data_IF_296919968826
#
_entry.id   IF_296919968826
#
_cell.length_a   1.000
_cell.length_b   1.000
_cell.length_c   1.000
_cell.angle_alpha   90.00
_cell.angle_beta   90.00
_cell.angle_gamma   90.00
#
_symmetry.space_group_name_H-M   'P 1'
#
loop_
_entity.id
_entity.type
_entity.pdbx_description
1 polymer ?
#
# COMPACT_ATOMS: atom_id res chain seq x y z
N UNK A 1 6.48 11.62 28.30
CA UNK A 1 7.21 10.38 27.21
C UNK A 1 8.30 10.08 27.55
N UNK A 2 8.95 9.12 27.32
CA UNK A 2 10.43 8.02 27.21
C UNK A 2 10.81 8.75 25.99
N UNK A 3 12.54 9.22 26.08
CA UNK A 3 13.46 9.11 25.14
C UNK A 3 12.80 8.74 23.85
N UNK A 4 13.18 6.70 24.40
CA UNK A 4 12.63 5.70 23.30
C UNK A 4 11.54 5.88 22.58
N UNK A 5 10.43 6.61 23.35
CA UNK A 5 8.83 6.32 22.52
C UNK A 5 9.54 7.58 21.49
N UNK A 6 9.62 8.71 21.42
CA UNK A 6 10.42 9.85 20.77
C UNK A 6 11.42 9.57 19.47
N UNK A 7 12.21 8.41 19.60
CA UNK A 7 12.95 7.72 18.78
C UNK A 7 12.05 6.84 17.52
N UNK A 8 11.16 5.92 18.24
CA UNK A 8 10.31 5.23 17.40
C UNK A 8 9.06 5.91 16.87
N UNK A 9 8.63 6.78 17.03
CA UNK A 9 7.52 8.16 16.24
C UNK A 9 9.06 8.82 15.49
N UNK A 10 10.14 9.25 15.84
CA UNK A 10 10.21 10.03 15.15
C UNK A 10 11.37 8.83 13.95
N UNK A 11 11.29 7.73 13.71
CA UNK A 11 11.60 6.49 12.97
C UNK A 11 10.85 6.07 11.96
N UNK A 12 9.38 6.06 12.11
CA UNK A 12 8.66 6.22 11.61
C UNK A 12 8.27 7.14 10.84
N UNK A 13 8.11 8.50 10.97
CA UNK A 13 8.12 9.67 10.33
C UNK A 13 8.90 9.58 9.13
N UNK A 14 10.43 9.15 9.39
CA UNK A 14 11.58 9.65 8.50
C UNK A 14 11.32 8.51 7.24
N UNK A 15 11.29 7.12 7.75
CA UNK A 15 10.84 5.91 6.82
C UNK A 15 9.83 6.81 6.09
N UNK A 16 8.40 7.22 6.11
CA UNK A 16 7.65 7.46 5.40
C UNK A 16 8.03 8.60 4.65
N UNK A 17 9.19 9.39 4.90
CA UNK A 17 9.44 10.97 3.85
C UNK A 17 10.21 10.62 2.93
N UNK A 18 11.02 9.51 3.55
CA UNK A 18 12.22 8.72 2.48
C UNK A 18 11.85 7.95 1.57
N UNK A 19 10.81 6.96 1.81
CA UNK A 19 9.91 6.62 0.99
C UNK A 19 8.99 7.77 0.09
N UNK A 20 8.47 8.60 0.32
CA UNK A 20 8.06 9.48 -0.76
C UNK A 20 9.19 10.23 -1.49
N UNK A 21 9.79 10.85 -0.96
CA UNK A 21 11.46 11.25 -1.72
C UNK A 21 11.42 9.64 -2.79
N UNK A 22 12.32 8.37 -2.12
CA UNK A 22 12.63 7.80 -3.35
C UNK A 22 11.39 7.61 -4.57
N UNK A 23 10.06 7.60 -4.44
CA UNK A 23 8.63 7.46 -5.33
C UNK A 23 8.90 8.69 -5.76
N UNK A 24 9.46 9.89 -5.69
CA UNK A 24 9.59 10.83 -6.54
C UNK A 24 10.96 10.93 -7.66
N UNK A 25 11.83 10.23 -6.72
CA UNK A 25 12.84 10.32 -7.37
C UNK A 25 13.07 9.13 -8.64
N UNK A 26 12.32 8.24 -8.49
CA UNK A 26 12.21 7.25 -9.35
C UNK A 26 11.17 7.37 -10.47
N UNK A 27 10.14 8.35 -10.39
CA UNK A 27 8.83 8.73 -11.39
C UNK A 27 9.09 9.81 -12.29
N UNK A 28 11.05 10.75 -11.72
CA UNK A 28 10.94 11.90 -12.30
C UNK A 28 11.94 11.19 -13.55
N UNK A 29 12.41 10.31 -13.20
CA UNK A 29 13.12 9.42 -14.39
C UNK A 29 12.63 9.97 -15.65
N UNK A 30 13.33 9.59 -16.93
CA UNK A 30 13.17 9.42 -18.22
C UNK A 30 12.36 8.57 -18.49
N UNK A 31 11.33 8.30 -19.33
CA UNK A 31 10.11 7.11 -19.89
C UNK A 31 11.11 6.11 -20.36
N UNK A 32 12.12 6.65 -20.76
CA UNK A 32 12.88 5.76 -22.05
C UNK A 32 12.06 5.87 -23.63
N UNK A 33 12.17 4.79 -24.78
CA UNK A 33 11.77 5.48 -26.24
C UNK A 33 10.24 5.36 -25.88
N UNK A 34 9.72 5.12 -26.94
CA UNK A 34 8.31 5.15 -27.85
C UNK A 34 7.84 4.12 -27.08
N UNK A 35 8.83 3.11 -27.59
CA UNK A 35 8.29 1.48 -27.32
C UNK A 35 8.55 0.87 -26.18
N UNK A 36 8.88 2.00 -25.17
CA UNK A 36 8.98 1.47 -24.44
C UNK A 36 7.81 1.86 -23.66
N UNK A 37 7.48 3.00 -23.78
CA UNK A 37 6.49 4.10 -22.91
C UNK A 37 4.99 3.19 -23.62
N UNK A 38 5.11 2.65 -24.89
CA UNK A 38 3.95 1.49 -25.20
C UNK A 38 3.84 0.41 -24.06
N UNK A 39 4.91 -0.17 -23.84
CA UNK A 39 4.81 -1.47 -23.31
C UNK A 39 4.50 -1.40 -22.05
N UNK A 40 4.99 -0.16 -21.19
CA UNK A 40 4.94 0.32 -19.63
C UNK A 40 3.15 0.68 -19.38
N UNK A 41 2.62 1.15 -20.85
CA UNK A 41 1.16 1.54 -20.56
C UNK A 41 0.33 0.10 -20.64
N UNK A 42 0.99 -0.67 -21.39
CA UNK A 42 -0.05 -2.49 -21.28
C UNK A 42 0.27 -2.92 -19.86
N UNK A 43 1.13 -2.67 -19.44
CA UNK A 43 1.56 -3.28 -18.33
C UNK A 43 0.82 -2.75 -16.84
N UNK A 44 0.80 -1.27 -16.79
CA UNK A 44 0.30 -0.46 -16.70
C UNK A 44 -1.67 -0.43 -16.58
N UNK A 45 -2.01 -0.99 -17.32
CA UNK A 45 -3.72 -1.22 -17.51
C UNK A 45 -3.77 -2.70 -17.35
N UNK A 46 -3.00 -3.61 -17.38
CA UNK A 46 -3.20 -5.05 -16.57
C UNK A 46 -2.81 -5.03 -15.31
N UNK A 47 -1.68 -4.60 -14.67
CA UNK A 47 -1.47 -4.57 -13.21
C UNK A 47 -2.59 -3.68 -12.83
N UNK A 48 -3.68 -2.54 -13.43
CA UNK A 48 -4.64 -1.66 -12.86
C UNK A 48 -5.87 -2.84 -12.54
N UNK A 49 -6.20 -3.75 -13.21
CA UNK A 49 -7.16 -4.49 -13.80
C UNK A 49 -6.70 -5.75 -12.60
N UNK A 50 -5.11 -6.44 -12.79
CA UNK A 50 -5.18 -7.36 -11.69
C UNK A 50 -5.63 -6.93 -10.05
N UNK A 51 -4.96 -5.98 -9.54
CA UNK A 51 -5.11 -4.73 -8.38
C UNK A 51 -6.71 -4.56 -8.33
N UNK A 52 -7.78 -3.97 -8.88
CA UNK A 52 -9.04 -3.71 -8.78
C UNK A 52 -9.91 -5.27 -8.53
N UNK A 53 -9.19 -6.40 -9.23
CA UNK A 53 -10.34 -7.88 -9.22
C UNK A 53 -9.59 -8.12 -7.31
N UNK A 54 -8.19 -8.12 -7.15
CA UNK A 54 -7.58 -8.74 -6.31
C UNK A 54 -8.09 -7.85 -4.89
N UNK A 55 -8.19 -7.00 -4.84
CA UNK A 55 -8.55 -5.96 -3.93
C UNK A 55 -9.46 -5.91 -3.50
N UNK A 56 -10.88 -6.64 -4.65
CA UNK A 56 -12.49 -6.23 -4.40
C UNK A 56 -12.72 -7.38 -3.63
N UNK A 57 -12.12 -8.60 -3.78
CA UNK A 57 -11.69 -10.15 -2.86
C UNK A 57 -11.64 -10.17 -1.43
N UNK A 58 -10.16 -8.93 -1.31
CA UNK A 58 -9.29 -9.22 -0.31
C UNK A 58 -10.57 -8.30 1.13
N UNK A 59 -11.42 -7.07 0.11
CA UNK A 59 -12.27 -5.86 1.48
C UNK A 59 -13.27 -6.76 1.87
N UNK A 60 -14.17 -7.69 0.49
CA UNK A 60 -14.52 -8.61 1.34
C UNK A 60 -14.59 -9.56 2.11
N UNK A 61 -13.76 -10.04 2.24
CA UNK A 61 -13.20 -11.86 2.77
C UNK A 61 -12.62 -10.56 4.06
N UNK A 62 -11.86 -9.96 4.27
CA UNK A 62 -11.62 -8.77 5.46
C UNK A 62 -12.53 -8.75 5.95
N UNK A 63 -13.82 -8.04 5.87
CA UNK A 63 -14.79 -7.23 6.01
C UNK A 63 -15.28 -8.57 6.94
N UNK A 64 -15.68 -10.05 5.99
CA UNK A 64 -16.73 -10.70 6.93
C UNK A 64 -15.47 -11.33 8.32
N UNK A 65 -14.24 -11.52 8.02
CA UNK A 65 -13.31 -11.48 8.79
C UNK A 65 -13.02 -10.39 10.04
N UNK A 66 -13.19 -9.37 10.08
CA UNK A 66 -13.40 -8.32 10.65
C UNK A 66 -14.50 -8.63 11.63
N UNK A 67 -15.66 -8.54 11.02
CA UNK A 67 -16.77 -8.96 11.43
C UNK A 67 -16.89 -10.10 12.67
N UNK A 68 -16.19 -11.13 12.41
CA UNK A 68 -16.33 -12.35 13.21
C UNK A 68 -15.39 -11.75 14.34
N UNK A 69 -14.39 -11.12 13.97
CA UNK A 69 -13.74 -10.68 15.25
C UNK A 69 -14.19 -10.24 15.95
N UNK A 70 -14.64 -9.06 15.75
CA UNK A 70 -15.80 -8.05 16.46
C UNK A 70 -16.71 -8.98 17.29
N UNK A 71 -17.51 -9.92 16.90
CA UNK A 71 -18.80 -10.96 17.41
C UNK A 71 -17.84 -11.67 18.50
N UNK A 72 -16.80 -12.11 18.09
CA UNK A 72 -16.06 -13.47 18.87
C UNK A 72 -14.92 -12.73 19.97
N UNK A 73 -14.27 -11.43 19.82
CA UNK A 73 -13.19 -10.93 20.66
C UNK A 73 -13.62 -9.84 21.07
N UNK A 74 -14.49 -9.51 20.35
CA UNK A 74 -14.52 -8.33 21.05
C UNK A 74 -14.63 -6.73 20.16
N UNK A 75 -14.96 -5.22 20.66
CA UNK A 75 -15.16 -3.93 19.63
C UNK A 75 -13.19 -3.96 19.13
N UNK A 76 -12.43 -3.78 20.63
CA UNK A 76 -11.47 -3.25 20.57
C UNK A 76 -10.48 -4.24 19.44
N UNK A 77 -10.80 -5.44 19.27
CA UNK A 77 -9.66 -6.34 18.31
C UNK A 77 -10.28 -6.22 16.96
N UNK A 78 -11.18 -5.61 16.82
CA UNK A 78 -11.85 -5.61 14.88
C UNK A 78 -11.36 -3.71 15.05
N UNK A 79 -11.72 -3.17 15.88
CA UNK A 79 -10.84 -1.96 15.18
C UNK A 79 -9.59 -1.80 15.03
N UNK A 80 -8.55 -2.58 15.81
CA UNK A 80 -7.30 -3.37 15.77
C UNK A 80 -7.25 -3.59 13.97
N UNK A 81 -8.14 -4.78 13.98
CA UNK A 81 -7.75 -5.30 13.00
C UNK A 81 -7.52 -4.18 11.65
N UNK A 82 -8.76 -3.68 11.81
CA UNK A 82 -9.13 -3.06 10.36
C UNK A 82 -8.57 -1.71 10.19
N UNK A 83 -7.72 -1.15 11.10
CA UNK A 83 -6.27 -0.30 11.14
C UNK A 83 -5.18 -0.81 9.97
N UNK A 84 -4.77 -2.14 11.17
CA UNK A 84 -4.04 -3.10 10.07
C UNK A 84 -4.26 -3.35 8.87
N UNK A 85 -5.96 -4.32 8.81
CA UNK A 85 -6.17 -4.45 7.53
C UNK A 85 -5.82 -3.33 6.27
N UNK A 86 -6.69 -2.37 6.61
CA UNK A 86 -6.34 -0.63 5.84
C UNK A 86 -5.05 -0.41 5.16
N UNK A 87 -4.33 -0.18 6.33
CA UNK A 87 -3.11 0.01 6.28
C UNK A 87 -2.02 -1.12 5.43
N UNK A 88 -2.42 -2.46 5.75
CA UNK A 88 -1.68 -2.91 4.58
C UNK A 88 -2.04 -3.41 3.27
N UNK A 89 -3.67 -2.61 3.09
CA UNK A 89 -4.05 -3.03 1.64
C UNK A 89 -3.00 -1.32 0.73
N UNK A 90 -3.26 -0.55 1.77
CA UNK A 90 -2.34 0.70 0.83
C UNK A 90 -0.92 0.45 0.70
N UNK A 91 -0.13 -0.12 1.19
CA UNK A 91 0.94 -0.27 1.57
C UNK A 91 1.20 -1.20 0.19
N UNK A 92 0.30 -2.44 -0.35
CA UNK A 92 0.42 -2.82 -0.89
C UNK A 92 -0.01 -2.28 -2.75
N UNK A 93 -0.94 -1.29 -2.57
CA UNK A 93 -1.53 -0.79 -3.86
C UNK A 93 -0.08 0.16 -3.88
N UNK A 94 0.04 0.80 -3.21
CA UNK A 94 0.95 2.01 -3.91
C UNK A 94 2.01 1.79 -4.27
N UNK A 95 2.94 0.51 -3.49
CA UNK A 95 4.02 -0.51 -4.18
C UNK A 95 3.87 -0.79 -5.19
N UNK A 96 2.99 -1.34 -5.80
CA UNK A 96 2.44 -2.16 -7.02
C UNK A 96 2.14 -0.92 -7.87
N UNK A 97 1.67 0.05 -7.74
CA UNK A 97 1.67 1.30 -8.82
C UNK A 97 2.67 1.78 -9.08
N UNK A 98 3.82 2.24 -7.70
CA UNK A 98 5.20 2.77 -8.01
C UNK A 98 6.37 1.56 -8.91
N UNK A 99 6.21 0.17 -8.26
CA UNK A 99 7.08 -1.02 -8.98
C UNK A 99 6.88 -0.43 -10.74
N UNK A 100 5.41 -0.74 -11.29
CA UNK A 100 5.29 -0.94 -12.48
C UNK A 100 5.23 0.53 -13.03
N UNK A 101 5.43 1.97 -12.56
CA UNK A 101 5.49 2.94 -12.87
C UNK A 101 7.35 2.92 -13.42
N UNK A 102 8.07 1.79 -12.19
CA UNK A 102 9.34 1.99 -12.53
C UNK A 102 10.14 1.51 -13.03
N UNK A 103 9.26 0.55 -14.24
CA UNK A 103 9.50 -0.34 -14.99
C UNK A 103 9.28 -0.17 -16.57
#
# INVERSE_FOLDING_TARGET
MSNVTLLIFGSCLLSLLYGVYAIRTVLAAPAGTDRMQEIAQAIQEGASAYLARQYRTIAIVGLVVGLLLGALLGLKVAIGYFIGAVLSGLTGYIGMNVSVRAN
#
